data_IF_175512503399
#
_entry.id   IF_175512503399
#
_cell.length_a   1.000
_cell.length_b   1.000
_cell.length_c   1.000
_cell.angle_alpha   90.00
_cell.angle_beta   90.00
_cell.angle_gamma   90.00
#
_symmetry.space_group_name_H-M   'P 1'
#
loop_
_entity.id
_entity.type
_entity.pdbx_description
1 polymer ?
#
# COMPACT_ATOMS: atom_id res chain seq x y z
N UNK A 1 18.83 -5.17 -8.31
CA UNK A 1 17.51 -5.36 -8.98
C UNK A 1 16.89 -5.77 -7.61
N UNK A 2 15.38 -5.29 -8.16
CA UNK A 2 14.41 -5.44 -7.01
C UNK A 2 14.24 -6.93 -7.57
N UNK A 3 13.88 -7.23 -6.07
CA UNK A 3 13.01 -8.99 -5.71
C UNK A 3 11.36 -8.94 -6.27
N UNK A 4 10.74 -7.98 -6.33
CA UNK A 4 9.60 -7.82 -6.09
C UNK A 4 9.26 -7.30 -7.44
N UNK A 5 7.87 -8.18 -8.13
CA UNK A 5 7.69 -7.33 -9.20
C UNK A 5 6.62 -6.17 -8.44
N UNK A 6 6.86 -4.86 -9.21
CA UNK A 6 5.48 -3.80 -8.35
C UNK A 6 4.45 -3.54 -9.74
N UNK A 7 3.54 -3.34 -9.10
CA UNK A 7 1.93 -3.12 -9.57
C UNK A 7 1.56 -1.92 -9.40
N UNK A 8 1.17 -1.12 -10.02
CA UNK A 8 0.19 -0.25 -8.88
C UNK A 8 -1.44 0.30 -9.93
N UNK A 9 -2.08 0.80 -8.81
CA UNK A 9 -3.32 0.06 -9.32
C UNK A 9 -3.66 2.22 -9.55
N UNK A 10 -4.68 2.24 -10.55
CA UNK A 10 -5.26 3.41 -10.64
C UNK A 10 -5.71 4.54 -9.77
N UNK A 11 -6.19 3.46 -8.30
CA UNK A 11 -6.28 4.37 -7.03
C UNK A 11 -5.04 4.83 -6.52
N UNK A 12 -3.92 4.20 -6.68
CA UNK A 12 -2.52 5.04 -5.96
C UNK A 12 -2.02 5.87 -7.31
N UNK A 13 -2.54 5.52 -8.21
CA UNK A 13 -1.94 7.18 -8.95
C UNK A 13 -2.25 8.27 -8.66
N UNK A 14 -3.71 8.46 -8.28
CA UNK A 14 -4.75 8.90 -7.90
C UNK A 14 -4.38 9.86 -6.63
N UNK A 15 -3.85 8.77 -6.02
CA UNK A 15 -3.78 9.33 -4.73
C UNK A 15 -2.51 9.81 -4.16
N UNK A 16 -1.39 9.27 -5.28
CA UNK A 16 -0.08 9.94 -5.39
C UNK A 16 -0.08 11.13 -5.59
N UNK A 17 -0.64 11.45 -6.92
CA UNK A 17 -1.06 12.81 -7.68
C UNK A 17 -1.49 13.82 -6.27
N UNK A 18 -2.50 13.37 -5.63
CA UNK A 18 -2.89 14.02 -4.73
C UNK A 18 -1.77 14.77 -3.43
N UNK A 19 -1.04 13.55 -2.85
CA UNK A 19 0.17 14.14 -1.88
C UNK A 19 0.98 14.57 -2.65
N UNK A 20 1.19 14.90 -4.03
CA UNK A 20 2.09 15.37 -4.83
C UNK A 20 1.76 17.00 -4.94
N UNK A 21 0.55 16.70 -4.91
CA UNK A 21 -0.42 18.35 -4.84
C UNK A 21 0.04 19.06 -3.51
N UNK A 22 -0.19 18.06 -2.52
CA UNK A 22 -0.04 18.79 -1.47
C UNK A 22 1.16 19.24 -0.71
N UNK A 23 2.19 18.78 -1.84
CA UNK A 23 3.52 19.02 -0.97
C UNK A 23 4.31 18.39 -0.45
N UNK A 24 3.58 17.28 -0.46
CA UNK A 24 4.20 16.28 0.60
C UNK A 24 6.13 15.69 -0.15
N UNK A 25 6.57 15.56 0.47
CA UNK A 25 8.33 14.97 0.40
C UNK A 25 8.10 13.56 -0.73
N UNK A 26 7.67 13.44 -1.78
CA UNK A 26 7.91 12.06 -2.25
C UNK A 26 8.90 10.88 -2.26
N UNK A 27 9.99 11.47 -2.39
CA UNK A 27 11.55 10.72 -2.36
C UNK A 27 10.53 9.79 -0.86
N UNK A 28 10.53 10.50 0.02
CA UNK A 28 9.96 9.40 1.19
C UNK A 28 9.53 8.10 0.68
N UNK A 29 8.12 8.52 0.19
CA UNK A 29 7.62 7.34 -0.26
C UNK A 29 8.24 6.43 -1.09
N UNK A 30 8.93 6.73 -2.38
CA UNK A 30 9.56 6.28 -3.23
C UNK A 30 10.74 5.38 -2.51
N UNK A 31 11.28 5.72 -1.25
CA UNK A 31 12.42 4.89 -0.61
C UNK A 31 11.78 3.74 0.04
N UNK A 32 10.61 3.74 0.49
CA UNK A 32 9.58 2.80 1.10
C UNK A 32 9.29 2.15 0.46
N UNK A 33 8.81 2.16 -1.20
CA UNK A 33 8.81 1.08 -2.16
C UNK A 33 9.74 0.79 -2.58
N UNK A 34 11.28 1.39 -2.77
CA UNK A 34 12.56 0.72 -3.09
C UNK A 34 12.67 0.01 -2.01
N UNK A 35 12.83 -0.13 -0.81
CA UNK A 35 12.88 -1.20 0.19
C UNK A 35 11.54 -2.18 0.21
N UNK A 36 11.07 -2.19 -0.53
CA UNK A 36 9.10 -3.03 -0.57
C UNK A 36 10.22 -4.00 -1.93
N UNK A 37 10.38 -3.55 -2.41
CA UNK A 37 10.67 -3.74 -3.67
C UNK A 37 12.19 -4.84 -3.92
N UNK A 38 12.86 -4.40 -2.94
CA UNK A 38 14.28 -5.01 -2.78
C UNK A 38 13.71 -6.25 -1.78
N UNK A 39 13.27 -6.13 -0.61
CA UNK A 39 13.75 -7.14 0.50
C UNK A 39 12.33 -7.18 0.86
N UNK A 40 10.90 -6.84 0.46
CA UNK A 40 9.61 -7.49 0.88
C UNK A 40 9.51 -7.32 1.78
N UNK A 41 10.01 -6.50 2.85
CA UNK A 41 9.86 -5.77 3.99
C UNK A 41 10.53 -4.55 4.70
N UNK A 42 9.92 -4.08 5.33
CA UNK A 42 10.46 -2.75 6.03
C UNK A 42 10.87 -2.34 7.31
N UNK A 43 11.59 -1.78 7.34
CA UNK A 43 11.97 -1.43 8.69
C UNK A 43 10.90 -1.29 9.52
N UNK A 44 11.38 -1.11 11.32
CA UNK A 44 10.10 -1.14 12.45
C UNK A 44 9.88 0.52 12.27
N UNK A 45 10.94 0.95 12.05
CA UNK A 45 10.53 2.39 12.25
C UNK A 45 9.63 3.04 11.23
N UNK A 46 8.72 2.45 10.17
CA UNK A 46 7.91 3.03 8.93
C UNK A 46 6.44 2.22 9.95
N UNK A 47 6.40 1.23 11.32
CA UNK A 47 5.91 0.69 11.80
C UNK A 47 4.66 -0.52 11.29
N UNK A 48 5.30 -1.05 10.08
CA UNK A 48 4.60 -1.62 9.01
C UNK A 48 3.62 -2.81 10.03
N UNK A 49 2.30 -2.99 9.37
CA UNK A 49 1.54 -4.02 10.08
C UNK A 49 0.60 -4.60 8.89
N UNK A 50 0.21 -5.72 9.14
CA UNK A 50 -0.81 -6.91 8.27
C UNK A 50 -1.98 -6.32 8.73
N UNK A 51 -2.93 -5.90 7.45
CA UNK A 51 -4.22 -5.67 7.68
C UNK A 51 -5.57 -7.01 7.36
N UNK A 52 -4.88 -7.79 6.53
CA UNK A 52 -5.34 -9.07 6.10
C UNK A 52 -4.39 -9.96 5.77
N UNK A 53 -4.86 -10.99 5.60
CA UNK A 53 -4.12 -12.25 4.89
C UNK A 53 -5.07 -13.54 4.44
N UNK A 54 -5.51 -13.45 3.26
CA UNK A 54 -6.01 -14.02 2.46
C UNK A 54 -5.38 -14.87 1.21
N UNK A 55 -5.14 -16.54 1.17
CA UNK A 55 -4.67 -17.43 0.21
C UNK A 55 -3.72 -16.80 -0.36
N UNK A 56 -2.39 -16.45 0.82
CA UNK A 56 -0.59 -16.07 0.29
C UNK A 56 -1.31 -14.81 0.21
N UNK A 57 -2.27 -13.78 0.11
CA UNK A 57 -2.26 -11.85 -0.37
C UNK A 57 -2.29 -11.39 1.15
N UNK A 58 -1.55 -10.73 1.42
CA UNK A 58 -1.45 -9.94 2.51
C UNK A 58 -1.84 -8.61 2.20
N UNK A 59 -2.42 -7.67 2.80
CA UNK A 59 -2.57 -6.32 2.83
C UNK A 59 -2.18 -5.70 4.09
N UNK A 60 -1.09 -4.53 3.67
CA UNK A 60 0.08 -4.11 4.72
C UNK A 60 -0.67 -2.32 4.80
N UNK A 61 0.05 -1.94 5.63
CA UNK A 61 -0.14 -0.91 5.48
C UNK A 61 0.91 -0.45 6.82
N UNK A 62 1.88 1.01 6.61
CA UNK A 62 2.89 1.17 7.23
C UNK A 62 2.12 2.83 7.50
N UNK A 63 3.54 3.18 8.21
CA UNK A 63 3.66 4.62 7.82
C UNK A 63 5.05 5.28 7.60
N UNK A 64 4.53 6.34 6.56
CA UNK A 64 5.38 6.73 5.64
C UNK A 64 6.22 8.22 6.59
N UNK A 65 5.27 8.57 7.05
CA UNK A 65 5.20 9.70 8.37
C UNK A 65 4.26 9.70 9.00
N UNK A 66 3.78 10.20 10.53
CA UNK A 66 3.02 9.65 11.19
C UNK A 66 1.91 10.22 11.01
N UNK A 67 1.43 10.93 9.94
CA UNK A 67 0.10 11.14 9.14
C UNK A 67 0.46 10.84 7.97
N UNK A 68 0.94 9.77 7.35
CA UNK A 68 1.66 9.76 5.81
C UNK A 68 1.16 8.13 5.67
N UNK A 69 0.04 7.17 5.43
CA UNK A 69 0.39 5.88 4.68
C UNK A 69 0.68 5.86 3.52
N UNK A 70 1.05 4.31 4.01
CA UNK A 70 1.11 3.73 2.57
C UNK A 70 0.34 2.22 2.55
N UNK A 71 -0.53 1.97 1.85
CA UNK A 71 -1.31 0.40 1.46
C UNK A 71 -1.05 -0.43 0.39
N UNK A 72 -0.55 -1.49 0.44
CA UNK A 72 0.04 -2.63 -0.52
C UNK A 72 -1.01 -3.83 0.38
N UNK A 73 -0.99 -4.40 -1.38
CA UNK A 73 -0.86 -5.95 -1.07
C UNK A 73 0.40 -6.66 -1.30
N UNK A 74 0.72 -7.51 -0.83
CA UNK A 74 2.24 -8.36 -1.04
C UNK A 74 1.77 -10.32 -1.54
N UNK A 75 2.31 -10.81 -2.27
CA UNK A 75 2.37 -12.41 -2.14
C UNK A 75 3.50 -12.77 -2.73
N UNK A 76 3.87 -13.18 -1.32
CA UNK A 76 5.46 -13.75 -1.31
C UNK A 76 5.80 -15.14 -2.25
N UNK A 77 5.01 -15.46 -2.34
CA UNK A 77 5.18 -16.88 -3.48
C UNK A 77 5.28 -16.53 -4.84
N UNK A 78 4.52 -15.60 -5.64
CA UNK A 78 4.71 -14.64 -6.63
C UNK A 78 5.34 -13.83 -7.02
N UNK A 79 6.33 -13.77 -5.43
CA UNK A 79 6.89 -12.24 -5.51
C UNK A 79 6.08 -10.80 -6.11
N UNK A 80 5.20 -10.34 -5.87
CA UNK A 80 4.75 -9.35 -6.33
C UNK A 80 4.00 -8.21 -5.14
N UNK A 81 3.72 -7.02 -5.83
CA UNK A 81 3.64 -5.88 -4.64
C UNK A 81 2.81 -5.09 -5.71
N UNK A 82 1.55 -4.84 -4.66
CA UNK A 82 0.65 -3.71 -5.29
C UNK A 82 0.28 -2.82 -4.53
N UNK A 83 0.85 -1.58 -5.06
CA UNK A 83 0.23 -0.67 -4.29
C UNK A 83 -1.09 -0.59 -4.51
N UNK A 84 -1.69 -0.04 -3.50
CA UNK A 84 -2.92 0.29 -3.51
C UNK A 84 -3.75 1.83 -3.17
N UNK A 85 -2.91 2.36 -2.04
CA UNK A 85 -3.37 4.03 -2.03
C UNK A 85 -2.25 4.27 -1.06
N UNK A 86 -2.03 5.77 -0.76
CA UNK A 86 -1.26 6.44 -0.23
C UNK A 86 -2.14 7.73 0.35
N UNK A 87 -1.83 7.75 1.43
CA UNK A 87 -2.62 9.35 2.06
C UNK A 87 -2.50 9.28 3.37
N UNK A 88 -3.22 10.61 4.24
CA UNK A 88 -3.51 10.81 5.25
C UNK A 88 -4.42 9.86 6.27
N UNK A 89 -4.47 9.67 7.53
CA UNK A 89 -5.77 9.22 8.34
C UNK A 89 -7.02 9.35 8.02
N UNK A 90 -7.26 10.57 7.54
CA UNK A 90 -8.27 11.44 7.12
C UNK A 90 -8.97 10.79 5.95
N UNK A 91 -7.52 11.05 5.23
CA UNK A 91 -8.13 10.40 3.29
C UNK A 91 -8.84 8.95 3.96
N UNK A 92 -8.08 8.21 4.58
CA UNK A 92 -8.85 6.50 4.78
C UNK A 92 -9.61 6.38 5.56
N UNK A 93 -10.11 7.50 6.55
CA UNK A 93 -11.09 6.95 7.19
C UNK A 93 -12.49 7.83 6.99
N UNK A 94 -12.21 9.01 6.30
CA UNK A 94 -13.59 9.91 5.89
C UNK A 94 -13.73 9.57 5.08
N UNK A 95 -12.86 9.64 3.54
CA UNK A 95 -13.67 9.74 2.30
C UNK A 95 -13.16 8.19 1.90
N UNK A 96 -12.81 7.25 2.83
CA UNK A 96 -12.15 5.69 2.14
C UNK A 96 -12.79 4.67 2.86
N UNK A 97 -13.59 5.13 4.05
CA UNK A 97 -14.24 3.74 4.71
C UNK A 97 -14.91 2.75 4.30
N UNK A 98 -15.50 3.73 2.19
CA UNK A 98 -16.66 3.07 1.55
C UNK A 98 -15.04 2.01 0.60
N UNK A 99 -14.01 2.80 0.73
CA UNK A 99 -12.90 2.32 0.17
C UNK A 99 -12.20 1.66 0.26
N UNK A 100 -12.25 1.13 2.13
CA UNK A 100 -11.28 0.31 2.36
C UNK A 100 -12.45 -1.31 2.65
N UNK A 101 -13.41 -1.02 2.68
CA UNK A 101 -14.67 -1.66 2.26
C UNK A 101 -14.35 -2.56 1.09
N UNK A 102 -14.56 -1.42 0.18
CA UNK A 102 -14.47 -1.98 -1.13
C UNK A 102 -13.90 -2.75 -1.85
N UNK A 103 -12.02 -2.39 -1.17
CA UNK A 103 -11.20 -2.94 -1.10
C UNK A 103 -11.21 -4.63 -0.65
N UNK A 104 -11.69 -4.84 0.55
CA UNK A 104 -11.89 -5.76 1.01
C UNK A 104 -12.40 -6.78 -0.14
N UNK A 105 -13.45 -6.60 -0.30
CA UNK A 105 -14.80 -6.85 -1.45
C UNK A 105 -14.25 -7.35 -2.66
N UNK A 106 -13.02 -6.72 -2.81
CA UNK A 106 -12.31 -6.63 -4.03
C UNK A 106 -11.13 -8.23 -4.30
N UNK A 107 -11.05 -7.72 -3.04
CA UNK A 107 -9.87 -9.58 -2.34
C UNK A 107 -10.67 -10.45 -2.62
N UNK A 108 -11.84 -10.08 -1.72
CA UNK A 108 -12.92 -11.54 -1.64
C UNK A 108 -12.83 -11.86 -3.02
N UNK A 109 -13.54 -11.15 -4.04
CA UNK A 109 -13.73 -11.40 -5.33
C UNK A 109 -12.00 -12.15 -6.20
N UNK A 110 -11.34 -11.38 -6.02
CA UNK A 110 -10.39 -12.12 -7.02
C UNK A 110 -9.74 -13.24 -6.93
N UNK A 111 -10.02 -13.33 -4.64
CA UNK A 111 -9.06 -14.58 -4.28
C UNK A 111 -9.78 -15.63 -4.03
N UNK A 112 -11.47 -15.62 -4.27
CA UNK A 112 -12.35 -16.49 -4.00
C UNK A 112 -12.55 -17.52 -5.65
N UNK A 113 -11.95 -16.67 -7.07
CA UNK A 113 -12.23 -17.58 -7.85
C UNK A 113 -11.39 -18.87 -8.37
#
# INVERSE_FOLDING_TARGET
>A
MAKYTLIVTSEFRKTFKLCQKRGLDMSLLKKAIDILEMEGKLPDEYRPHKLTNKKGNATWECHIKSDWLLVWQQNDSELTLVMVTTGTHSDMFYKNKRWFLKLLLEQAQIFSA
#
